data_IF_121747067495
#
_entry.id   IF_121747067495
#
_cell.length_a   1.000
_cell.length_b   1.000
_cell.length_c   1.000
_cell.angle_alpha   90.00
_cell.angle_beta   90.00
_cell.angle_gamma   90.00
#
_symmetry.space_group_name_H-M   'P 1'
#
loop_
_entity.id
_entity.type
_entity.pdbx_description
1 polymer ?
#
# COMPACT_ATOMS: atom_id res chain seq x y z
N UNK A 1 -9.88 -12.28 -47.56
CA UNK A 1 -8.89 -10.85 -46.68
C UNK A 1 -9.77 -9.34 -45.73
N UNK A 2 -9.85 -9.79 -44.98
CA UNK A 2 -10.34 -8.61 -44.22
C UNK A 2 -9.36 -7.90 -43.93
N UNK A 3 -8.70 -7.10 -44.24
CA UNK A 3 -7.99 -5.95 -43.97
C UNK A 3 -8.50 -5.31 -42.20
N UNK A 4 -8.17 -5.47 -41.52
CA UNK A 4 -8.68 -4.60 -40.38
C UNK A 4 -7.96 -3.65 -40.11
N UNK A 5 -8.17 -2.50 -40.36
CA UNK A 5 -7.55 -1.27 -40.47
C UNK A 5 -6.62 -0.75 -38.77
N UNK A 6 -5.44 -0.26 -39.28
CA UNK A 6 -4.79 0.02 -37.99
C UNK A 6 -5.89 0.93 -37.47
N UNK A 7 -5.80 1.11 -36.40
CA UNK A 7 -6.65 2.35 -35.61
C UNK A 7 -5.54 3.12 -35.18
N UNK A 8 -5.48 4.11 -35.88
CA UNK A 8 -4.57 5.59 -35.93
C UNK A 8 -2.78 5.61 -35.29
N UNK A 9 -2.39 5.26 -36.32
CA UNK A 9 -0.71 5.48 -36.28
C UNK A 9 -0.33 7.56 -36.79
N UNK A 10 -1.35 7.93 -36.34
CA UNK A 10 -1.16 9.34 -36.30
C UNK A 10 -0.06 9.68 -35.39
N UNK A 11 1.00 10.20 -35.95
CA UNK A 11 1.85 10.87 -34.62
C UNK A 11 1.21 11.90 -33.66
N UNK A 12 1.19 11.85 -32.36
CA UNK A 12 0.56 12.61 -31.70
C UNK A 12 2.08 13.57 -31.00
N UNK A 13 1.59 14.94 -30.82
CA UNK A 13 2.86 15.41 -30.64
C UNK A 13 3.14 15.88 -29.09
N UNK A 14 3.87 15.77 -28.18
CA UNK A 14 4.01 15.19 -27.14
C UNK A 14 4.86 16.56 -26.50
N UNK A 15 3.93 17.10 -25.77
CA UNK A 15 4.38 18.47 -24.96
C UNK A 15 5.31 18.31 -23.62
N UNK A 16 5.71 19.30 -22.93
CA UNK A 16 6.84 19.10 -21.80
C UNK A 16 5.55 18.91 -20.91
N UNK A 17 4.57 19.36 -20.96
CA UNK A 17 3.52 18.87 -19.91
C UNK A 17 2.59 17.72 -19.68
N UNK A 18 3.06 17.35 -20.78
CA UNK A 18 2.77 15.74 -21.28
C UNK A 18 3.97 14.62 -20.52
N UNK A 19 4.82 15.12 -20.81
CA UNK A 19 5.90 14.05 -20.30
C UNK A 19 6.14 14.45 -18.38
N UNK A 20 5.78 15.78 -17.72
CA UNK A 20 5.62 16.09 -16.39
C UNK A 20 4.54 15.36 -16.06
N UNK A 21 3.58 15.29 -16.48
CA UNK A 21 2.21 14.32 -16.26
C UNK A 21 2.56 12.87 -16.14
N UNK A 22 3.40 11.99 -17.10
CA UNK A 22 3.85 10.88 -17.29
C UNK A 22 4.84 11.00 -16.15
N UNK A 23 5.66 11.37 -15.55
CA UNK A 23 6.96 11.08 -14.46
C UNK A 23 5.58 11.50 -13.49
N UNK A 24 4.81 12.13 -13.27
CA UNK A 24 3.86 12.09 -11.74
C UNK A 24 3.07 10.87 -11.82
N UNK A 25 3.16 10.55 -12.57
CA UNK A 25 1.59 9.09 -12.64
C UNK A 25 2.48 8.19 -12.34
N UNK A 26 4.07 7.66 -12.96
CA UNK A 26 5.07 6.45 -12.25
C UNK A 26 5.81 6.84 -11.16
N UNK A 27 5.78 8.07 -10.45
CA UNK A 27 6.00 8.96 -8.95
C UNK A 27 4.85 8.09 -8.10
N UNK A 28 3.83 8.50 -8.17
CA UNK A 28 2.35 8.52 -7.51
C UNK A 28 2.16 7.04 -7.51
N UNK A 29 2.10 6.34 -8.76
CA UNK A 29 1.80 4.28 -8.53
C UNK A 29 2.94 4.02 -8.03
N UNK A 30 4.39 4.41 -8.07
CA UNK A 30 5.16 3.78 -6.40
C UNK A 30 4.86 3.65 -5.61
N UNK A 31 4.14 5.20 -5.26
CA UNK A 31 3.76 5.10 -3.98
C UNK A 31 2.69 4.61 -3.28
N UNK A 32 2.08 4.07 -4.39
CA UNK A 32 0.58 3.04 -3.94
C UNK A 32 1.38 1.54 -3.89
N UNK A 33 2.24 1.36 -4.63
CA UNK A 33 2.40 0.19 -4.61
C UNK A 33 3.53 0.03 -3.13
N UNK A 34 4.18 0.95 -2.77
CA UNK A 34 4.73 0.77 -1.41
C UNK A 34 3.86 1.20 -0.68
N UNK A 35 3.01 1.66 -0.38
CA UNK A 35 1.83 1.69 0.89
C UNK A 35 1.48 0.44 0.42
N UNK A 36 0.97 -0.52 -0.28
CA UNK A 36 0.28 -1.53 -0.56
C UNK A 36 1.10 -2.43 0.22
N UNK A 37 2.49 -2.70 0.06
CA UNK A 37 3.34 -3.70 0.75
C UNK A 37 3.12 -2.82 2.11
N UNK A 38 3.24 -2.06 2.52
CA UNK A 38 3.17 -1.40 3.87
C UNK A 38 1.62 -1.84 4.49
N UNK A 39 0.89 -1.72 4.07
CA UNK A 39 -0.32 -2.31 4.29
C UNK A 39 -0.53 -3.78 4.52
N UNK A 40 -0.29 -4.75 3.87
CA UNK A 40 -0.19 -5.95 3.88
C UNK A 40 0.77 -6.03 4.91
N UNK A 41 1.80 -5.39 5.18
CA UNK A 41 3.04 -6.01 6.59
C UNK A 41 2.11 -5.47 7.95
N UNK A 42 1.24 -4.47 7.68
CA UNK A 42 0.68 -4.02 9.09
C UNK A 42 -0.74 -5.15 9.40
N UNK A 43 -0.82 -5.32 8.55
CA UNK A 43 -2.25 -6.58 8.48
C UNK A 43 -1.42 -7.66 8.68
N UNK A 44 -0.80 -8.23 8.28
CA UNK A 44 0.13 -9.77 8.99
C UNK A 44 0.84 -9.14 10.27
N UNK A 45 1.00 -8.22 10.62
CA UNK A 45 1.18 -8.12 12.32
C UNK A 45 0.62 -7.97 12.90
N UNK A 46 -0.49 -7.07 12.55
CA UNK A 46 -2.29 -7.21 13.47
C UNK A 46 -2.31 -8.71 13.94
N UNK A 47 -2.45 -9.78 12.97
CA UNK A 47 -2.26 -11.04 12.81
C UNK A 47 -1.29 -11.48 13.83
N UNK A 48 -0.32 -11.41 13.82
CA UNK A 48 0.69 -12.27 14.66
C UNK A 48 0.51 -11.59 16.10
N UNK A 49 -0.51 -10.56 16.39
CA UNK A 49 -0.14 -9.40 17.74
C UNK A 49 -1.67 -10.53 17.93
N UNK A 50 -2.78 -10.11 17.34
CA UNK A 50 -3.61 -11.84 17.73
C UNK A 50 -3.37 -13.04 17.94
N UNK A 51 -2.38 -13.35 17.40
CA UNK A 51 -1.79 -15.40 17.30
C UNK A 51 -0.72 -14.85 19.42
N UNK A 52 -0.16 -14.24 19.19
CA UNK A 52 0.85 -14.11 20.46
C UNK A 52 -0.82 -13.59 21.70
N UNK A 53 -1.07 -12.79 21.24
CA UNK A 53 -2.20 -12.85 22.57
C UNK A 53 -3.01 -13.78 23.05
N UNK A 54 -3.37 -14.64 22.13
CA UNK A 54 -4.12 -16.29 22.45
C UNK A 54 -3.39 -17.02 22.68
N UNK A 55 -1.41 -16.86 22.56
CA UNK A 55 -1.32 -17.76 23.06
C UNK A 55 -0.58 -17.41 24.65
N UNK A 56 -0.28 -16.31 24.90
CA UNK A 56 -0.17 -15.48 26.53
C UNK A 56 -1.28 -16.33 27.26
N UNK A 57 -2.64 -16.73 26.82
CA UNK A 57 -3.59 -16.77 27.55
C UNK A 57 -3.47 -17.99 28.20
N UNK A 58 -2.96 -18.70 27.86
CA UNK A 58 -2.56 -20.36 27.90
C UNK A 58 -1.03 -20.67 28.71
N UNK A 59 -0.22 -19.75 28.64
CA UNK A 59 1.12 -19.63 29.20
C UNK A 59 1.05 -19.36 30.27
N UNK A 60 1.84 -20.05 31.05
CA UNK A 60 2.16 -20.35 32.82
C UNK A 60 3.27 -18.94 32.92
N UNK A 61 4.28 -18.79 32.07
CA UNK A 61 5.11 -17.60 31.94
C UNK A 61 5.22 -17.17 30.71
N UNK A 62 5.71 -15.60 30.51
CA UNK A 62 5.90 -15.05 29.52
C UNK A 62 7.16 -14.41 29.51
N UNK A 63 7.52 -14.03 28.45
CA UNK A 63 9.25 -13.50 28.13
C UNK A 63 8.52 -12.53 26.96
N UNK A 64 8.89 -10.71 27.24
CA UNK A 64 8.40 -9.94 26.27
C UNK A 64 9.41 -9.54 25.77
N UNK A 65 9.87 -8.80 24.48
CA UNK A 65 10.81 -8.58 23.95
C UNK A 65 10.89 -7.16 24.37
N UNK A 66 12.12 -6.57 24.59
CA UNK A 66 12.16 -4.76 24.75
C UNK A 66 13.52 -4.59 24.19
N UNK A 67 13.57 -3.71 22.85
CA UNK A 67 14.86 -3.51 22.23
C UNK A 67 15.38 -4.76 21.98
N UNK A 68 16.44 -5.18 22.87
CA UNK A 68 17.46 -6.28 22.58
C UNK A 68 17.43 -7.31 23.16
N UNK A 69 16.88 -7.09 24.37
CA UNK A 69 16.44 -7.78 25.69
C UNK A 69 14.94 -8.76 26.04
N UNK A 70 14.97 -9.97 26.40
CA UNK A 70 13.68 -10.58 26.91
C UNK A 70 13.40 -10.53 28.30
N UNK A 71 12.65 -9.87 28.96
CA UNK A 71 12.23 -9.48 29.99
C UNK A 71 11.11 -10.46 30.44
N UNK A 72 11.41 -11.31 31.23
CA UNK A 72 10.34 -11.99 32.81
C UNK A 72 8.60 -10.78 32.61
N UNK A 73 7.88 -11.08 32.27
CA UNK A 73 6.06 -10.22 32.06
C UNK A 73 5.25 -11.22 32.60
N UNK A 74 4.29 -10.71 33.50
CA UNK A 74 2.98 -11.25 33.75
C UNK A 74 1.92 -11.23 32.22
N UNK A 75 1.50 -12.49 32.31
CA UNK A 75 0.25 -12.52 31.29
C UNK A 75 -0.61 -11.69 31.28
N UNK A 76 -1.06 -10.95 32.51
CA UNK A 76 -2.28 -9.95 32.21
C UNK A 76 -1.33 -8.90 31.73
N UNK A 77 -0.31 -8.43 31.79
CA UNK A 77 0.53 -7.01 31.22
C UNK A 77 0.97 -7.25 30.36
N UNK A 78 1.37 -8.70 30.36
CA UNK A 78 1.65 -9.25 28.29
C UNK A 78 0.61 -9.11 27.47
N UNK A 79 -0.65 -9.29 28.10
CA UNK A 79 -1.85 -8.84 27.20
C UNK A 79 -2.14 -7.19 26.82
N UNK A 80 -1.55 -6.16 28.32
CA UNK A 80 -2.22 -4.96 27.85
C UNK A 80 -1.20 -4.73 26.56
N UNK A 81 0.27 -5.45 27.05
CA UNK A 81 0.92 -4.46 25.73
C UNK A 81 0.86 -5.27 24.35
N UNK A 82 0.53 -6.19 24.29
CA UNK A 82 -0.11 -6.59 23.16
C UNK A 82 -0.96 -5.76 22.38
N UNK A 83 -1.87 -5.49 23.11
CA UNK A 83 -2.90 -4.83 22.54
C UNK A 83 -2.85 -3.18 22.53
N UNK A 84 -1.76 -2.19 23.13
CA UNK A 84 -1.50 -1.45 23.29
C UNK A 84 -0.51 -1.13 21.59
N UNK A 85 0.14 -2.32 21.86
CA UNK A 85 1.01 -1.97 20.16
C UNK A 85 0.14 -2.79 18.86
N UNK A 86 -1.41 -3.18 19.14
CA UNK A 86 -2.48 -3.76 18.58
C UNK A 86 -2.78 -2.25 17.49
N UNK A 87 -3.10 -1.83 18.80
CA UNK A 87 -3.80 0.02 18.80
C UNK A 87 -3.13 0.76 17.87
N UNK A 88 -1.48 0.88 17.98
CA UNK A 88 -0.74 1.66 17.61
C UNK A 88 -0.89 1.04 16.44
N UNK A 89 -0.44 0.19 15.81
CA UNK A 89 -0.22 -0.39 14.44
C UNK A 89 -1.94 -0.17 13.82
N UNK A 90 -3.04 -0.69 14.52
CA UNK A 90 -4.48 -0.61 13.63
C UNK A 90 -4.57 1.07 13.01
N UNK A 91 -4.16 2.18 14.56
CA UNK A 91 -4.05 3.39 13.72
C UNK A 91 -3.59 4.30 12.22
N UNK A 92 -2.08 3.15 12.61
CA UNK A 92 -0.96 3.52 11.36
C UNK A 92 -1.37 2.78 10.17
N UNK A 93 -2.27 2.10 10.06
CA UNK A 93 -3.02 1.04 9.05
C UNK A 93 -4.21 1.78 8.24
N UNK A 94 -5.13 2.62 9.58
CA UNK A 94 -5.87 3.36 8.63
C UNK A 94 -5.51 4.90 8.29
N UNK A 95 -4.15 5.05 8.76
CA UNK A 95 -3.60 6.56 7.86
C UNK A 95 -2.96 6.20 6.49
N UNK A 96 -2.48 5.13 6.32
CA UNK A 96 -2.35 4.21 5.23
C UNK A 96 -3.24 4.10 4.14
N UNK A 97 -4.39 3.37 4.75
CA UNK A 97 -5.65 3.49 3.71
C UNK A 97 -5.92 4.62 3.27
N UNK A 98 -6.04 5.57 4.04
CA UNK A 98 -6.82 7.01 3.85
C UNK A 98 -5.68 7.60 2.85
N UNK A 99 -4.35 7.70 3.09
CA UNK A 99 -3.53 8.45 1.59
C UNK A 99 -3.14 7.40 1.11
N UNK A 100 -3.89 6.10 0.33
CA UNK A 100 -4.29 4.57 -0.46
C UNK A 100 -5.31 5.50 -1.48
N UNK A 101 -6.54 5.79 -0.79
CA UNK A 101 -7.72 6.40 -1.15
C UNK A 101 -7.59 7.67 -1.86
N UNK A 102 -6.52 8.49 -1.10
CA UNK A 102 -6.53 10.06 -1.86
C UNK A 102 -5.84 9.55 -3.53
N UNK A 103 -4.80 8.66 -3.32
CA UNK A 103 -3.74 8.73 -4.02
C UNK A 103 -4.35 7.84 -5.13
N UNK A 104 -5.20 7.26 -5.19
CA UNK A 104 -5.93 6.41 -6.37
C UNK A 104 -7.15 7.49 -7.43
N UNK A 105 -7.49 7.95 -6.46
CA UNK A 105 -8.23 9.32 -7.20
C UNK A 105 -7.38 9.78 -8.19
N UNK A 106 -6.38 10.45 -7.08
CA UNK A 106 -5.22 11.16 -7.78
C UNK A 106 -4.96 10.67 -9.34
N UNK A 107 -4.78 9.28 -9.11
CA UNK A 107 -3.67 8.52 -10.08
C UNK A 107 -5.03 7.86 -11.35
N UNK A 108 -5.97 8.27 -10.52
CA UNK A 108 -7.05 7.71 -11.88
C UNK A 108 -7.52 8.78 -12.49
N UNK A 109 -7.57 10.15 -11.59
CA UNK A 109 -8.02 11.11 -12.92
C UNK A 109 -6.77 11.56 -13.87
N UNK A 110 -5.40 11.39 -13.09
CA UNK A 110 -4.26 11.46 -14.33
C UNK A 110 -4.15 10.43 -15.50
N UNK A 111 -4.47 9.07 -15.27
CA UNK A 111 -4.73 7.90 -16.11
C UNK A 111 -5.42 8.34 -16.81
N UNK A 112 -6.77 8.94 -16.67
CA UNK A 112 -7.96 9.43 -17.45
C UNK A 112 -7.55 10.42 -18.72
N UNK A 113 -7.15 11.75 -17.73
CA UNK A 113 -6.19 12.73 -18.83
C UNK A 113 -5.13 12.17 -19.81
N UNK A 114 -4.33 10.99 -19.40
CA UNK A 114 -3.45 10.69 -20.13
C UNK A 114 -3.42 9.53 -21.55
N UNK A 115 -4.99 9.00 -20.72
CA UNK A 115 -5.67 7.92 -22.05
C UNK A 115 -6.30 9.13 -23.03
N UNK A 116 -7.05 9.97 -22.66
CA UNK A 116 -8.02 11.18 -23.40
C UNK A 116 -6.87 11.95 -24.79
N UNK A 117 -5.68 11.87 -24.37
CA UNK A 117 -5.03 12.53 -25.34
C UNK A 117 -4.23 11.89 -26.12
N UNK A 118 -3.58 10.94 -25.15
CA UNK A 118 -2.29 9.35 -25.97
C UNK A 118 -3.38 8.35 -26.81
N UNK A 119 -4.39 7.77 -25.89
CA UNK A 119 -5.47 7.14 -26.48
C UNK A 119 -4.40 5.15 -26.43
N UNK A 120 -4.47 4.99 -27.33
CA UNK A 120 -3.91 3.49 -27.33
C UNK A 120 -2.18 3.90 -27.45
N UNK A 121 -2.00 4.93 -28.09
CA UNK A 121 -0.32 4.96 -27.99
C UNK A 121 0.26 5.65 -26.64
N UNK A 122 -0.39 5.43 -25.47
CA UNK A 122 0.61 5.12 -24.01
C UNK A 122 -0.06 4.32 -23.63
N UNK A 123 1.16 3.58 -22.65
CA UNK A 123 0.42 1.97 -22.04
C UNK A 123 1.05 2.76 -20.60
N UNK A 124 -0.05 2.81 -19.60
CA UNK A 124 0.27 3.02 -18.19
C UNK A 124 -0.36 1.95 -17.28
N UNK A 125 -0.56 0.74 -17.66
CA UNK A 125 -1.03 -0.69 -16.85
C UNK A 125 0.23 -1.02 -16.65
N UNK A 126 -0.42 -1.99 -15.47
CA UNK A 126 1.28 -2.60 -14.66
C UNK A 126 1.48 -4.32 -14.86
N UNK A 127 3.21 -3.68 -14.93
CA UNK A 127 3.54 -5.71 -14.60
C UNK A 127 3.96 -5.60 -12.85
#
# INVERSE_FOLDING_TARGET
MTTTAKKNDVPIDVTWEDQKNICIFSRLHRRVQALNRRLKLLTDDIEKLDDAGTEVMICDEVKYVFGEAFVDVECDQAVDLLDAEKQRIESEKEEVEAELKDLHVALGELKAQLYAKFGSQIYLEEK
#
